data_IF_908572089086
#
_entry.id   IF_908572089086
#
_cell.length_a   1.000
_cell.length_b   1.000
_cell.length_c   1.000
_cell.angle_alpha   90.00
_cell.angle_beta   90.00
_cell.angle_gamma   90.00
#
_symmetry.space_group_name_H-M   'P 1'
#
loop_
_entity.id
_entity.type
_entity.pdbx_description
1 polymer ?
#
# COMPACT_ATOMS: atom_id res chain seq x y z
N UNK A 1 -4.53 -4.43 2.87
CA UNK A 1 -4.82 -3.46 3.66
C UNK A 1 -3.14 -3.47 4.67
N UNK A 2 -2.59 -2.57 4.39
CA UNK A 2 -1.45 -2.09 5.23
C UNK A 2 -1.68 -2.33 6.94
N UNK A 3 -2.38 -3.13 7.66
CA UNK A 3 -2.78 -3.61 8.60
C UNK A 3 -1.80 -4.61 8.97
N UNK A 4 -1.42 -4.58 10.75
CA UNK A 4 -0.73 -5.71 11.13
C UNK A 4 -1.00 -7.14 10.73
N UNK A 5 -2.27 -7.49 10.93
CA UNK A 5 -2.77 -8.78 10.37
C UNK A 5 -2.30 -9.24 8.99
N UNK A 6 -2.84 -8.26 7.52
CA UNK A 6 -1.99 -8.26 6.41
C UNK A 6 -0.62 -8.79 6.46
N UNK A 7 -0.17 -8.19 7.37
CA UNK A 7 1.62 -8.03 7.38
C UNK A 7 1.97 -9.51 7.95
N UNK A 8 0.99 -10.08 9.18
CA UNK A 8 1.53 -11.69 9.38
C UNK A 8 1.26 -12.40 8.35
N UNK A 9 0.49 -12.58 8.14
CA UNK A 9 -0.51 -13.12 6.76
C UNK A 9 0.57 -13.51 5.65
N UNK A 10 1.54 -12.01 5.32
CA UNK A 10 2.32 -12.06 3.94
C UNK A 10 3.57 -13.26 4.62
N UNK A 11 4.23 -12.57 5.80
CA UNK A 11 4.94 -13.69 6.28
C UNK A 11 4.82 -15.04 6.23
N UNK A 12 3.61 -15.44 6.70
CA UNK A 12 2.94 -16.93 6.69
C UNK A 12 2.96 -17.44 5.59
N UNK A 13 2.50 -16.37 4.62
CA UNK A 13 2.36 -17.56 3.21
C UNK A 13 3.33 -17.33 1.82
N UNK A 14 4.50 -16.21 2.09
CA UNK A 14 5.53 -16.17 1.90
C UNK A 14 6.16 -17.62 1.08
N UNK A 15 6.28 -18.15 0.40
CA UNK A 15 7.34 -19.29 -0.02
C UNK A 15 8.63 -18.86 0.83
N UNK A 16 9.50 -20.34 1.00
CA UNK A 16 10.97 -20.72 1.24
C UNK A 16 11.76 -19.66 0.04
N UNK A 17 12.45 -18.54 0.43
CA UNK A 17 13.48 -17.98 -0.59
C UNK A 17 12.77 -16.41 -0.39
N UNK A 18 11.55 -16.61 -0.35
CA UNK A 18 10.47 -15.26 -1.05
C UNK A 18 10.87 -14.13 -0.32
N UNK A 19 9.96 -13.41 -0.47
CA UNK A 19 10.07 -11.52 -0.37
C UNK A 19 8.22 -11.08 0.49
N UNK A 20 8.76 -9.88 1.41
CA UNK A 20 7.25 -9.34 1.78
C UNK A 20 7.79 -8.15 1.37
N UNK A 21 6.90 -7.70 0.60
CA UNK A 21 7.31 -5.90 0.45
C UNK A 21 5.97 -5.12 1.44
N UNK A 22 6.61 -4.43 2.12
CA UNK A 22 6.02 -3.56 3.00
C UNK A 22 5.60 -2.11 2.42
N UNK A 23 4.58 -1.63 1.75
CA UNK A 23 3.99 -0.47 1.15
C UNK A 23 3.26 0.53 1.87
N UNK A 24 3.13 0.17 3.15
CA UNK A 24 2.21 1.23 3.91
C UNK A 24 2.48 1.01 5.60
N UNK A 25 1.97 2.16 6.57
CA UNK A 25 2.32 1.19 8.27
C UNK A 25 1.39 0.32 8.49
N UNK A 26 1.37 -0.39 9.33
CA UNK A 26 0.87 -1.63 10.09
C UNK A 26 0.82 -1.58 11.29
N UNK A 27 1.28 0.07 11.51
CA UNK A 27 1.20 0.27 12.62
C UNK A 27 2.30 -0.43 13.67
N UNK A 28 2.16 0.14 14.89
CA UNK A 28 2.74 -1.37 16.23
C UNK A 28 1.94 -2.15 16.35
N UNK A 29 2.77 -3.26 15.89
CA UNK A 29 2.14 -4.34 15.62
C UNK A 29 3.46 -5.57 16.35
N UNK A 30 2.65 -7.07 16.31
CA UNK A 30 4.18 -8.09 17.08
C UNK A 30 3.57 -9.39 15.69
N UNK A 31 5.04 -9.56 15.08
CA UNK A 31 5.04 -10.35 14.85
C UNK A 31 5.81 -11.84 14.87
N UNK A 32 6.03 -13.13 14.12
CA UNK A 32 6.64 -14.11 14.18
C UNK A 32 7.76 -13.52 13.52
N UNK A 33 8.87 -13.82 13.70
CA UNK A 33 10.12 -13.82 13.29
C UNK A 33 10.59 -15.01 12.76
N UNK A 34 10.23 -16.42 12.92
CA UNK A 34 10.59 -17.63 12.43
C UNK A 34 10.51 -17.68 11.48
N UNK A 35 10.04 -17.03 10.29
CA UNK A 35 10.29 -17.18 8.66
C UNK A 35 11.21 -16.62 8.19
N UNK A 36 12.22 -15.68 9.18
CA UNK A 36 12.84 -15.21 8.22
C UNK A 36 14.52 -15.56 8.37
N UNK A 37 14.35 -16.86 9.34
CA UNK A 37 15.30 -18.14 9.05
C UNK A 37 15.06 -19.50 8.78
N UNK A 38 13.81 -19.85 9.11
CA UNK A 38 13.58 -21.00 8.60
C UNK A 38 13.00 -21.08 6.69
N UNK A 39 12.42 -19.99 6.56
CA UNK A 39 11.84 -20.01 5.58
C UNK A 39 12.70 -18.53 4.48
N UNK A 40 13.61 -18.51 5.10
CA UNK A 40 15.25 -17.25 4.64
C UNK A 40 13.84 -15.86 3.63
N UNK A 41 12.95 -15.67 4.51
CA UNK A 41 12.15 -15.22 3.29
C UNK A 41 12.50 -13.81 4.22
N UNK A 42 12.75 -12.72 2.83
CA UNK A 42 13.32 -11.68 2.94
C UNK A 42 12.29 -10.16 3.44
N UNK A 43 12.33 -9.17 3.94
CA UNK A 43 11.67 -7.74 4.07
C UNK A 43 12.17 -6.90 3.96
N UNK A 44 11.36 -6.02 2.96
CA UNK A 44 11.97 -5.01 2.01
C UNK A 44 10.94 -3.73 2.55
N UNK A 45 11.11 -2.65 3.05
CA UNK A 45 10.02 -1.78 2.45
C UNK A 45 10.21 -0.65 1.36
N UNK A 46 9.00 -0.52 0.75
CA UNK A 46 9.43 0.48 -0.14
C UNK A 46 8.17 2.20 0.02
N UNK A 47 8.90 2.86 -0.36
CA UNK A 47 8.13 4.17 0.30
C UNK A 47 8.22 5.41 -1.19
N UNK A 48 7.53 5.75 -1.56
CA UNK A 48 7.33 6.38 -2.65
C UNK A 48 8.25 6.02 -3.89
N UNK A 49 8.25 6.70 -4.76
CA UNK A 49 8.99 6.14 -6.00
C UNK A 49 10.33 7.19 -6.45
N UNK A 50 11.12 6.99 -7.54
CA UNK A 50 12.14 8.08 -8.04
C UNK A 50 11.22 8.80 -9.20
N UNK A 51 11.64 9.71 -9.41
CA UNK A 51 11.07 10.58 -10.16
C UNK A 51 11.29 9.64 -12.26
N UNK A 52 12.23 8.86 -11.97
CA UNK A 52 12.40 7.82 -13.37
C UNK A 52 11.64 6.44 -13.28
N UNK A 53 11.43 6.21 -12.00
CA UNK A 53 10.26 5.21 -11.56
C UNK A 53 8.83 5.18 -11.92
N UNK A 54 8.13 6.96 -11.66
CA UNK A 54 7.64 7.84 -11.96
C UNK A 54 7.31 7.20 -14.01
N UNK A 55 7.97 7.94 -14.23
CA UNK A 55 7.92 7.74 -15.58
C UNK A 55 8.10 6.92 -16.64
N UNK A 56 8.48 5.77 -16.08
CA UNK A 56 8.66 4.37 -16.46
C UNK A 56 7.09 3.81 -16.08
N UNK A 57 6.37 3.77 -14.64
CA UNK A 57 5.07 3.79 -14.72
C UNK A 57 3.77 4.28 -15.83
N UNK A 58 4.21 5.51 -15.86
CA UNK A 58 3.39 6.23 -16.78
C UNK A 58 3.17 5.90 -18.11
N UNK A 59 4.70 5.54 -18.81
CA UNK A 59 4.77 4.89 -20.17
C UNK A 59 4.17 3.94 -20.19
N UNK A 60 3.98 3.01 -19.42
CA UNK A 60 3.13 1.67 -19.57
C UNK A 60 1.76 1.65 -19.46
N UNK A 61 0.80 3.41 -18.99
CA UNK A 61 -0.59 3.27 -19.16
C UNK A 61 -1.04 3.51 -19.94
N UNK A 62 -0.61 3.19 -21.70
CA UNK A 62 -0.94 2.91 -22.78
C UNK A 62 -1.71 1.10 -22.98
N UNK A 63 -0.61 0.45 -22.50
CA UNK A 63 -0.49 -1.00 -22.62
C UNK A 63 -1.42 -1.21 -21.34
N UNK A 64 -2.14 -0.55 -20.59
CA UNK A 64 -3.14 -1.12 -19.31
C UNK A 64 -4.40 -0.46 -19.40
N UNK A 65 -5.40 -1.82 -19.74
CA UNK A 65 -6.69 -1.26 -19.85
C UNK A 65 -7.44 -1.40 -18.35
N UNK A 66 -8.91 -0.69 -18.20
CA UNK A 66 -9.72 -0.83 -17.27
C UNK A 66 -9.20 0.22 -16.18
N UNK A 67 -7.98 1.14 -15.70
CA UNK A 67 -7.46 1.57 -14.89
C UNK A 67 -8.49 2.53 -14.44
N UNK A 68 -9.42 3.15 -15.61
CA UNK A 68 -10.55 3.99 -15.01
C UNK A 68 -11.62 3.74 -14.32
N UNK A 69 -11.30 2.05 -13.48
CA UNK A 69 -12.20 1.35 -12.91
C UNK A 69 -11.65 2.10 -11.20
N UNK A 70 -10.54 2.18 -11.22
CA UNK A 70 -9.61 2.25 -9.98
C UNK A 70 -10.34 3.68 -9.58
N UNK A 71 -10.82 4.69 -10.63
CA UNK A 71 -11.12 6.26 -10.08
C UNK A 71 -12.26 5.99 -9.38
N UNK A 72 -12.81 6.00 -8.28
CA UNK A 72 -13.77 5.81 -6.74
C UNK A 72 -14.85 6.95 -7.18
N UNK A 73 -14.62 8.38 -7.89
CA UNK A 73 -15.54 9.34 -8.12
C UNK A 73 -14.71 10.36 -8.81
N UNK A 74 -15.20 11.18 -9.39
CA UNK A 74 -14.54 12.63 -9.46
C UNK A 74 -15.09 13.73 -9.23
N UNK A 75 -14.53 14.72 -8.20
CA UNK A 75 -14.75 15.68 -7.77
C UNK A 75 -14.77 17.19 -8.66
N UNK A 76 -15.43 18.04 -8.66
CA UNK A 76 -14.71 19.52 -8.59
C UNK A 76 -13.61 19.91 -7.75
N UNK A 77 -12.78 20.52 -7.61
CA UNK A 77 -12.16 21.35 -6.36
C UNK A 77 -12.97 22.06 -5.40
N UNK A 78 -13.61 22.74 -5.64
CA UNK A 78 -14.84 22.73 -4.59
C UNK A 78 -15.64 21.54 -3.61
N UNK A 79 -15.78 20.65 -4.11
CA UNK A 79 -16.18 19.53 -3.67
C UNK A 79 -15.03 18.70 -2.57
N UNK A 80 -14.07 19.02 -2.18
CA UNK A 80 -12.85 18.43 -1.74
C UNK A 80 -12.96 17.77 -0.38
N UNK A 81 -13.94 18.54 0.06
CA UNK A 81 -14.12 17.61 1.79
C UNK A 81 -15.31 16.69 1.43
N UNK A 82 -15.79 16.59 0.30
CA UNK A 82 -17.27 15.65 -0.31
C UNK A 82 -15.97 14.63 -0.81
N UNK A 83 -15.20 14.89 -1.29
CA UNK A 83 -13.96 13.98 -1.62
C UNK A 83 -13.12 12.58 -0.47
N UNK A 84 -13.42 13.93 0.33
CA UNK A 84 -12.47 13.51 0.99
C UNK A 84 -13.04 12.20 2.23
N UNK A 85 -14.50 12.84 2.29
CA UNK A 85 -15.55 11.66 2.94
C UNK A 85 -16.18 10.58 2.04
N UNK A 86 -16.07 10.33 0.84
CA UNK A 86 -16.43 9.37 0.16
C UNK A 86 -15.74 8.19 0.71
N UNK A 87 -14.33 8.13 0.66
CA UNK A 87 -13.77 7.10 0.85
C UNK A 87 -13.07 6.87 1.93
N UNK A 88 -13.37 6.93 3.10
CA UNK A 88 -12.67 7.08 4.42
C UNK A 88 -11.37 5.98 4.79
N UNK A 89 -10.37 7.07 4.03
CA UNK A 89 -8.91 6.24 4.53
C UNK A 89 -7.93 7.44 4.22
N UNK A 90 -8.32 8.82 4.21
CA UNK A 90 -7.36 9.50 4.10
C UNK A 90 -7.33 9.85 5.48
N UNK A 91 -5.59 9.84 5.56
CA UNK A 91 -4.67 9.66 7.10
C UNK A 91 -4.88 11.01 7.99
N UNK A 92 -5.88 11.81 7.43
CA UNK A 92 -6.68 13.19 7.77
C UNK A 92 -7.36 12.83 8.76
N UNK A 93 -6.73 12.40 10.21
CA UNK A 93 -7.58 13.24 11.31
C UNK A 93 -7.51 14.48 11.71
N UNK A 94 -8.15 15.50 11.09
CA UNK A 94 -8.26 16.93 11.99
C UNK A 94 -9.54 16.55 13.05
N UNK A 95 -8.84 16.24 14.65
CA UNK A 95 -9.83 15.74 15.50
C UNK A 95 -8.53 16.37 16.33
N UNK A 96 -7.88 16.95 17.06
CA UNK A 96 -7.39 16.99 18.13
C UNK A 96 -8.40 17.85 18.71
N UNK A 97 -8.92 16.46 20.23
CA UNK A 97 -9.51 17.10 21.09
C UNK A 97 -8.48 18.32 22.18
#
# INVERSE_FOLDING_TARGET
>A
SGSGAGFRQALALAQEGGRVLLLGAPGLEWADLSPFWFKEVSLSGSYTYTREEFGEAVALLPELGGLESLVGGVFPLEGWRKALSARGKALFRPNVS
#
